data_IF_190099591053
#
_entry.id   IF_190099591053
#
_cell.length_a   1.000
_cell.length_b   1.000
_cell.length_c   1.000
_cell.angle_alpha   90.00
_cell.angle_beta   90.00
_cell.angle_gamma   90.00
#
_symmetry.space_group_name_H-M   'P 1'
#
loop_
_entity.id
_entity.type
_entity.pdbx_description
1 polymer ?
#
# COMPACT_ATOMS: atom_id res chain seq x y z
N UNK A 1 18.42 30.29 5.92
CA UNK A 1 17.08 30.09 6.21
C UNK A 1 16.29 28.60 5.96
N UNK A 2 16.68 28.32 4.44
CA UNK A 2 16.47 27.15 3.81
C UNK A 2 17.51 25.70 4.10
N UNK A 3 18.97 26.15 4.40
CA UNK A 3 19.69 25.40 4.40
C UNK A 3 19.52 24.79 5.99
N UNK A 4 19.25 25.79 7.02
CA UNK A 4 18.95 25.09 8.14
C UNK A 4 17.55 24.53 8.55
N UNK A 5 16.69 24.78 7.80
CA UNK A 5 15.52 23.94 7.79
C UNK A 5 15.58 22.50 7.24
N UNK A 6 16.20 22.61 6.39
CA UNK A 6 16.69 21.30 6.07
C UNK A 6 17.80 20.19 6.60
N UNK A 7 18.60 20.61 7.07
CA UNK A 7 19.77 21.00 7.96
C UNK A 7 18.80 19.84 9.18
N UNK A 8 17.77 20.39 9.67
CA UNK A 8 17.00 20.02 10.64
C UNK A 8 16.01 18.78 10.02
N UNK A 9 15.54 18.85 9.36
CA UNK A 9 14.09 17.85 8.59
C UNK A 9 14.64 16.88 7.98
N UNK A 10 16.09 16.62 7.55
CA UNK A 10 17.08 15.83 6.87
C UNK A 10 16.57 14.17 7.92
N UNK A 11 17.50 14.59 8.80
CA UNK A 11 17.49 13.24 9.80
C UNK A 11 15.63 12.92 10.32
N UNK A 12 14.71 14.01 10.51
CA UNK A 12 13.31 13.72 10.30
C UNK A 12 12.49 12.48 9.55
N UNK A 13 13.20 13.14 7.94
CA UNK A 13 12.50 12.66 6.54
C UNK A 13 13.32 11.14 6.92
N UNK A 14 14.22 10.93 6.91
CA UNK A 14 14.97 9.79 7.23
C UNK A 14 14.55 8.85 7.98
N UNK A 15 14.37 9.40 9.20
CA UNK A 15 13.51 8.51 9.92
C UNK A 15 12.38 7.62 9.87
N UNK A 16 11.66 8.57 9.28
CA UNK A 16 9.91 8.41 8.87
C UNK A 16 10.81 7.41 7.48
N UNK A 17 11.26 7.36 6.45
CA UNK A 17 11.80 6.67 5.45
C UNK A 17 11.97 5.47 6.36
N UNK A 18 12.68 5.30 6.98
CA UNK A 18 13.26 3.86 7.36
C UNK A 18 11.93 3.81 8.21
N UNK A 19 10.83 4.46 9.01
CA UNK A 19 9.80 3.28 9.59
C UNK A 19 8.97 2.86 8.51
N UNK A 20 8.64 4.00 7.45
CA UNK A 20 7.75 3.05 6.15
C UNK A 20 8.45 2.33 5.89
N UNK A 21 9.61 1.85 5.88
CA UNK A 21 10.42 0.36 5.26
C UNK A 21 10.08 -0.45 5.69
N UNK A 22 10.05 -0.41 7.11
CA UNK A 22 9.90 -1.12 8.02
C UNK A 22 8.80 -2.06 8.57
N UNK A 23 8.04 -0.85 8.70
CA UNK A 23 6.38 -1.02 8.35
C UNK A 23 5.82 -2.00 7.11
N UNK A 24 6.16 -2.05 6.15
CA UNK A 24 6.46 -2.60 4.64
C UNK A 24 6.83 -4.02 5.12
N UNK A 25 7.89 -3.75 5.00
CA UNK A 25 8.87 -5.68 5.85
C UNK A 25 7.36 -6.31 6.48
N UNK A 26 7.34 -5.59 7.71
CA UNK A 26 6.54 -6.41 8.73
C UNK A 26 4.87 -6.64 8.24
N UNK A 27 4.68 -6.08 7.35
CA UNK A 27 3.23 -5.94 6.83
C UNK A 27 3.26 -7.06 5.25
N UNK A 28 4.34 -6.67 5.29
CA UNK A 28 4.28 -7.72 3.95
C UNK A 28 4.35 -9.38 4.29
N UNK A 29 5.44 -9.30 5.71
CA UNK A 29 5.28 -10.72 6.25
C UNK A 29 3.97 -11.20 6.62
N UNK A 30 3.59 -10.53 6.96
CA UNK A 30 1.55 -10.74 7.48
C UNK A 30 0.84 -11.00 6.65
N UNK A 31 0.87 -10.19 5.44
CA UNK A 31 -0.26 -10.12 4.41
C UNK A 31 0.57 -11.68 3.71
N UNK A 32 1.68 -11.89 3.56
CA UNK A 32 2.28 -13.36 3.18
C UNK A 32 1.27 -14.83 3.61
N UNK A 33 1.74 -14.68 5.06
CA UNK A 33 0.98 -15.75 5.92
C UNK A 33 -0.11 -15.81 6.15
N UNK A 34 -1.01 -14.36 5.82
CA UNK A 34 -2.64 -14.83 5.93
C UNK A 34 -3.60 -13.84 4.34
N UNK A 35 -2.53 -14.21 3.65
CA UNK A 35 -3.56 -14.08 1.90
C UNK A 35 -4.14 -14.99 1.14
N UNK A 36 -4.20 -16.25 2.29
CA UNK A 36 -5.42 -17.19 1.81
C UNK A 36 -6.91 -16.87 2.08
N UNK A 37 -6.32 -16.42 3.37
CA UNK A 37 -7.41 -15.96 3.74
C UNK A 37 -8.45 -14.50 3.59
N UNK A 38 -7.54 -13.91 3.61
CA UNK A 38 -7.44 -12.65 2.55
C UNK A 38 -8.18 -12.74 0.99
N UNK A 39 -7.64 -13.10 0.37
CA UNK A 39 -8.12 -14.02 -0.84
C UNK A 39 -9.62 -14.26 -0.39
N UNK A 40 -9.68 -15.40 0.26
CA UNK A 40 -11.21 -16.06 0.52
C UNK A 40 -12.11 -14.87 0.91
N UNK A 41 -11.59 -13.92 1.71
CA UNK A 41 -12.77 -12.71 2.47
C UNK A 41 -12.95 -11.64 1.59
N UNK A 42 -12.14 -11.36 0.53
CA UNK A 42 -12.19 -10.56 -0.46
C UNK A 42 -12.86 -10.73 -1.91
N UNK A 43 -12.59 -12.46 -2.24
CA UNK A 43 -13.43 -12.93 -3.62
C UNK A 43 -12.90 -12.17 -5.13
N UNK A 44 -11.23 -11.92 -5.21
CA UNK A 44 -10.82 -10.99 -6.44
C UNK A 44 -11.35 -11.95 -7.10
N UNK A 45 -11.95 -11.29 -8.42
CA UNK A 45 -12.02 -11.92 -9.74
C UNK A 45 -11.42 -13.10 -10.63
N UNK A 46 -10.06 -12.61 -10.29
CA UNK A 46 -8.69 -13.12 -10.82
C UNK A 46 -8.63 -14.68 -9.99
N UNK A 47 -9.14 -14.76 -9.00
CA UNK A 47 -8.67 -15.83 -8.36
C UNK A 47 -10.09 -17.11 -8.86
N UNK A 48 -10.93 -16.51 -9.18
CA UNK A 48 -12.25 -17.40 -9.84
C UNK A 48 -11.78 -18.29 -10.87
N UNK A 49 -10.41 -17.95 -11.47
CA UNK A 49 -9.82 -18.42 -12.90
C UNK A 49 -8.84 -18.96 -12.83
N UNK A 50 -8.01 -18.45 -12.19
CA UNK A 50 -6.52 -19.13 -12.08
C UNK A 50 -6.60 -18.81 -10.06
N UNK A 51 -5.48 -20.36 -10.16
CA UNK A 51 -4.72 -20.32 -8.22
C UNK A 51 -4.31 -19.19 -8.19
N UNK A 52 -4.23 -18.73 -7.00
CA UNK A 52 -3.31 -17.75 -6.38
C UNK A 52 -1.64 -18.12 -6.57
N UNK A 53 -1.40 -19.18 -6.72
CA UNK A 53 -0.10 -19.39 -7.01
C UNK A 53 0.23 -19.21 -8.46
N UNK A 54 -0.73 -19.48 -9.10
CA UNK A 54 -0.62 -19.70 -10.97
C UNK A 54 -0.36 -18.65 -11.25
N UNK A 55 -0.94 -17.25 -10.53
CA UNK A 55 -0.74 -15.60 -11.29
C UNK A 55 1.00 -15.30 -11.32
N UNK A 56 1.58 -14.37 -12.07
CA UNK A 56 2.83 -13.70 -11.56
C UNK A 56 2.74 -13.39 -11.09
N UNK A 57 3.63 -12.53 -10.69
CA UNK A 57 4.44 -11.50 -9.81
C UNK A 57 3.21 -10.42 -9.73
N UNK A 58 3.47 -9.77 -10.80
CA UNK A 58 2.90 -8.23 -11.14
C UNK A 58 1.22 -8.19 -11.12
N UNK A 59 0.75 -9.70 -11.42
CA UNK A 59 -1.08 -9.98 -10.95
C UNK A 59 -1.01 -10.10 -9.61
N UNK A 60 -0.30 -10.89 -8.31
CA UNK A 60 -0.34 -10.79 -7.39
C UNK A 60 -0.39 -9.66 -6.66
N UNK A 61 0.41 -8.02 -6.93
CA UNK A 61 0.88 -7.05 -7.31
C UNK A 61 -0.35 -6.23 -7.20
N UNK A 62 -1.23 -6.57 -8.52
CA UNK A 62 -2.06 -5.74 -8.85
C UNK A 62 -3.29 -5.94 -7.97
N UNK A 63 -3.58 -7.62 -7.77
CA UNK A 63 -4.51 -7.75 -6.96
C UNK A 63 -4.86 -7.60 -5.48
N UNK A 64 -3.26 -7.52 -5.03
CA UNK A 64 -3.47 -6.90 -3.57
C UNK A 64 -3.22 -5.40 -3.40
N UNK A 65 -3.14 -4.28 -4.56
CA UNK A 65 -3.37 -3.37 -4.51
C UNK A 65 -5.04 -3.26 -4.70
N UNK A 66 -5.43 -3.53 -5.34
CA UNK A 66 -7.11 -3.89 -5.56
C UNK A 66 -7.85 -3.77 -4.13
N UNK A 67 -7.20 -4.92 -2.96
CA UNK A 67 -7.78 -4.91 -2.30
C UNK A 67 -7.65 -3.67 -0.86
N UNK A 68 -6.26 -2.98 -1.21
CA UNK A 68 -5.87 -2.30 -0.33
C UNK A 68 -6.70 -0.70 -1.18
N UNK A 69 -7.06 -0.63 -2.34
CA UNK A 69 -8.14 0.87 -2.59
C UNK A 69 -9.13 0.36 -1.92
N UNK A 70 -9.75 -1.17 -2.25
CA UNK A 70 -11.04 -1.18 -1.79
C UNK A 70 -11.43 -1.24 -0.38
N UNK A 71 -10.11 -1.09 0.94
CA UNK A 71 -10.63 -0.99 2.06
C UNK A 71 -10.07 0.07 2.75
N UNK A 72 -9.45 1.06 1.66
CA UNK A 72 -8.76 2.26 1.90
C UNK A 72 -9.69 3.25 1.38
N UNK A 73 -10.09 3.08 0.08
CA UNK A 73 -11.12 4.48 -0.60
C UNK A 73 -11.95 3.45 -1.67
N UNK A 74 -13.24 3.28 -0.26
CA UNK A 74 -14.28 2.29 -0.81
C UNK A 74 -15.43 3.18 -1.87
N UNK A 75 -15.25 4.59 -1.44
CA UNK A 75 -15.95 5.84 -2.40
C UNK A 75 -15.61 5.98 -3.38
N UNK A 76 -14.06 5.68 -3.67
CA UNK A 76 -13.56 5.98 -5.24
C UNK A 76 -13.89 5.01 -6.30
N UNK A 77 -14.56 6.25 -7.60
CA UNK A 77 -15.00 6.06 -8.15
C UNK A 77 -14.77 6.68 -9.81
N UNK A 78 -13.31 7.22 -9.91
CA UNK A 78 -12.93 7.31 -10.33
C UNK A 78 -11.30 6.66 -10.82
N UNK A 79 -10.68 6.60 -12.14
CA UNK A 79 -9.56 5.92 -12.35
C UNK A 79 -9.53 4.13 -11.86
N UNK A 80 -8.21 4.39 -11.21
CA UNK A 80 -8.08 2.90 -10.70
C UNK A 80 -8.57 2.88 -9.32
N UNK A 81 -8.78 3.54 -8.47
CA UNK A 81 -10.23 3.84 -7.19
C UNK A 81 -11.57 3.35 -7.48
N UNK A 82 -11.97 3.42 -9.01
CA UNK A 82 -13.40 3.17 -9.10
C UNK A 82 -13.33 1.75 -9.83
N UNK A 83 -12.10 0.90 -10.68
CA UNK A 83 -11.93 -0.26 -11.32
C UNK A 83 -12.12 -0.78 -9.86
N UNK A 84 -10.82 -0.73 -8.89
CA UNK A 84 -10.86 -1.59 -7.73
C UNK A 84 -12.21 -2.05 -7.05
N UNK A 85 -13.10 -0.69 -6.64
CA UNK A 85 -13.93 -0.69 -6.36
C UNK A 85 -14.93 -1.64 -7.15
N UNK A 86 -15.47 -1.55 -8.25
CA UNK A 86 -15.65 -2.35 -9.32
C UNK A 86 -15.64 -3.70 -8.98
N UNK A 87 -14.59 -3.89 -9.24
CA UNK A 87 -13.98 -5.73 -9.06
C UNK A 87 -13.86 -6.47 -7.98
N UNK A 88 -13.98 -5.20 -7.31
CA UNK A 88 -14.27 -6.19 -5.77
C UNK A 88 -15.90 -5.60 -5.05
N UNK A 89 -16.63 -5.17 -6.00
CA UNK A 89 -18.39 -4.80 -5.08
C UNK A 89 -19.12 -5.55 -4.43
N UNK A 90 -18.69 -7.01 -4.73
CA UNK A 90 -19.53 -8.04 -4.10
C UNK A 90 -18.70 -8.01 -2.49
N UNK A 91 -18.38 -7.41 -2.11
CA UNK A 91 -17.50 -7.78 -1.27
C UNK A 91 -17.33 -6.26 -0.21
N UNK A 92 -17.89 -6.25 0.96
CA UNK A 92 -18.39 -5.10 2.16
C UNK A 92 -16.98 -5.19 2.53
N UNK A 93 -16.22 -3.90 2.31
CA UNK A 93 -15.03 -3.03 2.97
C UNK A 93 -15.17 -3.15 4.63
N UNK A 94 -16.39 -2.76 4.81
CA UNK A 94 -16.75 -2.96 6.52
C UNK A 94 -16.54 -3.99 7.32
N UNK A 95 -16.81 -5.79 6.72
CA UNK A 95 -16.84 -6.75 6.94
C UNK A 95 -15.42 -7.46 6.81
N UNK A 96 -14.68 -7.22 6.62
CA UNK A 96 -13.12 -7.47 6.83
C UNK A 96 -12.93 -7.26 8.11
N UNK A 97 -12.33 -8.13 8.75
CA UNK A 97 -11.59 -8.09 9.92
C UNK A 97 -9.94 -6.72 9.87
N UNK A 98 -9.88 -6.26 10.78
CA UNK A 98 -8.63 -5.57 11.21
C UNK A 98 -7.68 -6.59 11.00
N UNK A 99 -7.48 -7.68 11.72
CA UNK A 99 -6.31 -8.95 11.38
C UNK A 99 -5.71 -8.99 10.16
N UNK A 100 -7.21 -9.18 8.81
CA UNK A 100 -6.32 -8.86 7.56
C UNK A 100 -6.50 -8.12 6.42
N UNK A 101 -6.74 -6.76 7.45
CA UNK A 101 -7.22 -5.29 7.01
C UNK A 101 -5.77 -4.85 6.91
N UNK A 102 -4.77 -4.59 7.95
CA UNK A 102 -3.92 -4.03 8.32
C UNK A 102 -2.88 -4.34 7.62
N UNK A 103 -2.56 -5.75 7.63
CA UNK A 103 -1.55 -5.72 6.80
C UNK A 103 -1.27 -5.63 5.38
N UNK A 104 -2.51 -5.55 4.64
CA UNK A 104 -2.82 -5.01 3.08
C UNK A 104 -2.60 -3.46 2.84
N UNK A 105 -3.30 -2.75 3.81
CA UNK A 105 -3.30 -1.22 4.26
C UNK A 105 -1.90 -0.76 4.83
N UNK A 106 -1.20 -1.29 5.74
CA UNK A 106 0.32 -1.21 6.23
C UNK A 106 1.10 -1.65 5.07
N UNK A 107 1.56 -2.35 3.88
CA UNK A 107 2.26 -2.78 3.13
C UNK A 107 1.84 -1.42 2.03
N UNK A 108 0.90 -1.41 1.54
CA UNK A 108 0.81 -0.45 0.63
C UNK A 108 0.78 1.03 0.64
N UNK A 109 0.39 1.51 1.90
CA UNK A 109 0.31 2.72 2.50
C UNK A 109 1.51 3.02 2.75
N UNK A 110 2.52 2.02 3.59
CA UNK A 110 3.87 2.47 3.79
C UNK A 110 4.96 2.36 2.59
N UNK A 111 4.22 1.87 1.17
CA UNK A 111 5.25 2.18 0.01
C UNK A 111 4.65 3.82 -0.32
N UNK A 112 3.32 4.07 -0.36
CA UNK A 112 3.26 5.42 -1.07
C UNK A 112 3.64 6.26 0.23
N UNK A 113 3.14 6.23 1.72
CA UNK A 113 4.27 6.64 2.33
C UNK A 113 5.66 7.16 2.06
N UNK A 114 6.21 5.83 1.97
CA UNK A 114 8.07 5.84 1.94
C UNK A 114 8.18 6.47 0.46
N UNK A 115 7.50 6.50 -0.63
CA UNK A 115 7.73 7.31 -1.80
C UNK A 115 7.66 8.86 -1.74
N UNK A 116 6.58 9.34 -0.80
CA UNK A 116 6.58 10.59 -0.60
C UNK A 116 7.02 11.51 -0.12
N UNK A 117 7.66 10.77 0.90
CA UNK A 117 8.82 10.83 2.24
C UNK A 117 10.53 11.05 1.34
N UNK A 118 10.48 10.27 0.26
CA UNK A 118 11.74 10.22 -0.63
C UNK A 118 11.61 11.04 -1.37
N UNK A 119 10.53 11.33 -2.01
CA UNK A 119 10.25 12.60 -2.81
C UNK A 119 10.19 14.11 -2.13
N UNK A 120 10.06 14.07 -0.99
CA UNK A 120 9.99 15.56 -0.42
C UNK A 120 11.79 15.72 0.42
N UNK A 121 12.47 14.38 0.54
CA UNK A 121 14.00 14.43 1.31
C UNK A 121 14.63 15.01 -0.59
N UNK A 122 14.21 14.18 -1.26
CA UNK A 122 15.08 14.57 -2.36
C UNK A 122 14.83 16.24 -3.02
N UNK A 123 13.37 16.82 -3.22
CA UNK A 123 13.39 17.79 -3.32
C UNK A 123 14.27 18.98 -2.45
N UNK A 124 14.06 18.48 -0.90
CA UNK A 124 15.01 19.71 -0.37
C UNK A 124 16.30 19.45 -0.67
N UNK A 125 16.76 18.34 -0.81
CA UNK A 125 17.80 18.15 -1.57
C UNK A 125 18.60 19.02 -2.18
N UNK A 126 17.68 18.94 -3.33
CA UNK A 126 17.98 19.56 -4.51
C UNK A 126 17.44 21.20 -4.68
N UNK A 127 16.84 21.56 -3.90
CA UNK A 127 16.75 23.13 -3.01
C UNK A 127 18.13 23.69 -2.46
N UNK A 128 18.81 22.93 -1.43
CA UNK A 128 19.70 23.26 -1.27
C UNK A 128 21.01 23.20 -1.92
N UNK A 129 21.05 22.36 -3.07
CA UNK A 129 22.29 22.45 -4.33
C UNK A 129 22.03 23.93 -5.16
N UNK A 130 21.14 24.58 -5.22
CA UNK A 130 20.89 25.58 -6.35
C UNK A 130 20.72 26.94 -5.07
#
# INVERSE_FOLDING_TARGET
MLETVTFYLLPFSFTILVACVMTCLVSALFLYLNIRRLNLAMRHPYLKKYHWEQLPFTAKLTVTLDYFLRLSFPRGKKWVFGEANRLLAETDPTDISMRLRWPVVGFWGGIFLGIAAMLVLWAMILLTMV
#
